data_IF_020561558853
#
_entry.id   IF_020561558853
#
_cell.length_a   1.000
_cell.length_b   1.000
_cell.length_c   1.000
_cell.angle_alpha   90.00
_cell.angle_beta   90.00
_cell.angle_gamma   90.00
#
_symmetry.space_group_name_H-M   'P 1'
#
loop_
_entity.id
_entity.type
_entity.pdbx_description
1 polymer ?
#
# COMPACT_ATOMS: atom_id res chain seq x y z
N UNK A 1 -1.39 3.80 15.91
CA UNK A 1 -0.26 3.45 15.73
C UNK A 1 0.13 3.19 16.93
N UNK A 2 0.52 1.67 18.29
CA UNK A 2 1.30 1.73 18.97
C UNK A 2 2.37 1.69 19.27
N UNK A 3 2.99 2.21 20.07
CA UNK A 3 4.77 2.14 20.44
C UNK A 3 5.73 1.46 19.84
N UNK A 4 5.24 0.12 19.39
CA UNK A 4 5.80 -0.72 19.15
C UNK A 4 5.78 -0.69 17.59
N UNK A 5 5.61 0.62 17.06
CA UNK A 5 4.68 0.70 15.26
C UNK A 5 4.23 -0.80 14.48
N UNK A 6 3.63 -1.89 15.05
CA UNK A 6 2.60 -2.75 14.71
C UNK A 6 1.40 -2.25 13.99
N UNK A 7 0.77 -2.78 13.26
CA UNK A 7 -0.60 -2.61 12.77
C UNK A 7 -1.27 -4.26 13.41
N UNK A 8 -2.21 -3.53 13.88
CA UNK A 8 -3.32 -4.51 14.11
C UNK A 8 -4.60 -4.05 12.98
N UNK A 9 -5.14 -4.83 11.87
CA UNK A 9 -6.31 -4.62 10.55
C UNK A 9 -7.63 -5.20 11.57
N UNK A 10 -8.75 -4.89 11.44
CA UNK A 10 -9.93 -5.80 12.20
C UNK A 10 -10.96 -5.73 10.78
N UNK A 11 -12.15 -6.69 10.67
CA UNK A 11 -12.81 -6.16 9.28
C UNK A 11 -12.95 -7.83 8.68
N UNK A 12 -13.57 -7.32 7.66
CA UNK A 12 -13.61 -8.31 6.30
C UNK A 12 -11.94 -8.93 5.71
N UNK A 13 -11.36 -10.42 6.00
CA UNK A 13 -10.68 -10.96 5.25
C UNK A 13 -10.66 -11.35 4.70
N UNK A 14 -11.70 -11.81 2.94
CA UNK A 14 -11.75 -12.75 2.13
C UNK A 14 -10.30 -13.04 1.76
N UNK A 15 -9.53 -11.55 1.49
CA UNK A 15 -8.41 -12.02 0.56
C UNK A 15 -6.81 -11.74 1.77
N UNK A 16 -7.07 -11.84 2.96
CA UNK A 16 -5.83 -11.64 4.03
C UNK A 16 -5.43 -9.75 4.19
N UNK A 17 -6.49 -9.16 3.52
CA UNK A 17 -6.63 -7.84 3.72
C UNK A 17 -6.32 -7.14 5.65
N UNK A 18 -6.42 -8.00 6.77
CA UNK A 18 -6.02 -7.78 7.42
C UNK A 18 -5.30 -8.29 8.11
N UNK A 19 -4.50 -9.19 7.70
CA UNK A 19 -3.38 -9.95 7.70
C UNK A 19 -1.95 -9.41 7.35
N UNK A 20 -2.17 -8.16 8.11
CA UNK A 20 -0.57 -6.90 7.97
C UNK A 20 0.72 -8.16 8.31
N UNK A 21 1.65 -8.20 7.20
CA UNK A 21 3.02 -8.48 7.33
C UNK A 21 3.68 -7.31 8.71
N UNK A 22 4.41 -8.47 9.46
CA UNK A 22 5.75 -7.89 10.36
C UNK A 22 6.07 -6.72 9.87
N UNK A 23 6.21 -5.88 10.77
CA UNK A 23 7.25 -4.31 10.49
C UNK A 23 6.58 -3.17 10.75
N UNK A 24 7.32 -2.20 10.72
CA UNK A 24 7.11 -1.08 11.06
C UNK A 24 6.60 -0.13 10.15
N UNK A 25 5.76 0.61 10.67
CA UNK A 25 4.84 1.42 9.47
C UNK A 25 4.93 2.77 9.80
N UNK A 26 4.83 3.56 8.98
CA UNK A 26 4.50 5.30 9.15
C UNK A 26 3.02 5.68 8.97
N UNK A 27 2.86 5.07 8.19
CA UNK A 27 1.39 5.40 7.37
C UNK A 27 0.68 3.95 6.90
N UNK A 28 -0.75 3.93 6.65
CA UNK A 28 -1.56 2.42 6.20
C UNK A 28 -2.52 3.22 5.57
N UNK A 29 -2.83 2.33 4.30
CA UNK A 29 -4.01 3.05 3.88
C UNK A 29 -4.68 1.60 3.02
N UNK A 30 -6.33 1.54 3.53
CA UNK A 30 -6.87 0.51 3.19
C UNK A 30 -8.04 0.67 2.12
N UNK A 31 -7.73 -0.60 0.83
CA UNK A 31 -8.59 -0.53 0.04
C UNK A 31 -9.80 -0.85 0.28
N UNK A 32 -10.61 -1.47 -0.79
CA UNK A 32 -11.73 -2.31 -0.85
C UNK A 32 -11.34 -3.46 -0.26
N UNK A 33 -10.45 -4.46 -1.05
CA UNK A 33 -9.57 -5.53 -0.17
C UNK A 33 -8.42 -6.24 -0.24
N UNK A 34 -7.75 -4.83 -0.18
CA UNK A 34 -6.44 -4.83 -0.43
C UNK A 34 -5.99 -4.20 0.69
N UNK A 35 -4.61 -3.46 1.16
CA UNK A 35 -4.00 -2.62 1.91
C UNK A 35 -2.07 -2.36 1.37
N UNK A 36 -2.29 -1.12 1.80
CA UNK A 36 -0.51 -1.07 1.79
C UNK A 36 -0.08 -0.12 2.70
N UNK A 37 1.06 -0.09 3.07
CA UNK A 37 1.99 0.39 4.29
C UNK A 37 2.84 1.17 3.64
N UNK A 38 2.86 2.31 4.41
CA UNK A 38 4.54 3.11 3.99
C UNK A 38 5.37 2.16 5.09
N UNK A 39 6.76 2.13 5.05
CA UNK A 39 7.71 1.39 5.54
C UNK A 39 8.37 2.63 6.62
N UNK A 40 9.46 2.23 7.42
CA UNK A 40 10.35 3.46 7.67
C UNK A 40 11.30 3.75 7.11
N UNK A 41 12.05 3.16 6.13
CA UNK A 41 12.51 2.99 5.04
C UNK A 41 12.05 3.52 4.16
N UNK A 42 10.88 4.07 3.90
CA UNK A 42 10.17 4.96 2.86
C UNK A 42 9.67 3.86 1.33
N UNK A 43 10.01 2.61 1.86
CA UNK A 43 9.34 1.31 0.92
C UNK A 43 7.90 1.08 0.59
N UNK A 44 6.86 0.93 0.21
CA UNK A 44 5.86 0.50 0.34
C UNK A 44 5.63 -1.09 -0.03
N UNK A 45 4.96 -1.26 0.90
CA UNK A 45 4.57 -2.86 0.90
C UNK A 45 2.70 -3.34 1.31
N UNK A 46 2.10 -3.97 0.23
CA UNK A 46 1.00 -4.08 0.07
C UNK A 46 0.41 -4.89 0.32
N UNK A 47 -0.63 -6.07 0.77
CA UNK A 47 -0.79 -7.13 1.13
C UNK A 47 -2.64 -6.64 0.50
N UNK A 48 -2.70 -8.47 0.94
CA UNK A 48 -4.65 -8.50 0.46
C UNK A 48 -4.85 -9.13 -1.22
N UNK A 49 -5.99 -8.77 -1.55
CA UNK A 49 -6.39 -9.16 -2.80
C UNK A 49 -5.40 -8.31 -4.06
N UNK A 50 -4.94 -9.29 -5.16
CA UNK A 50 -3.81 -9.24 -5.95
C UNK A 50 -4.27 -9.05 -7.51
N UNK A 51 -5.14 -9.90 -7.66
CA UNK A 51 -5.91 -9.92 -9.18
C UNK A 51 -5.62 -8.85 -10.15
N UNK A 52 -5.54 -7.69 -9.85
CA UNK A 52 -5.46 -6.61 -10.45
C UNK A 52 -4.26 -6.06 -11.01
N UNK A 53 -3.08 -6.49 -9.90
CA UNK A 53 -1.60 -5.58 -9.44
C UNK A 53 -1.56 -4.68 -8.27
N UNK A 54 -2.56 -4.77 -7.45
CA UNK A 54 -2.97 -3.93 -7.06
C UNK A 54 -2.12 -3.59 -5.14
N UNK A 55 -1.75 -5.07 -4.89
CA UNK A 55 -0.95 -5.41 -4.11
C UNK A 55 0.38 -5.28 -4.26
N UNK A 56 0.72 -5.22 -5.94
CA UNK A 56 2.03 -4.89 -6.48
C UNK A 56 2.78 -3.44 -6.51
N UNK A 57 3.17 -2.80 -5.19
CA UNK A 57 3.85 -1.44 -4.88
C UNK A 57 4.85 -1.41 -5.90
N UNK A 58 5.19 -0.36 -6.69
CA UNK A 58 6.47 -0.15 -7.49
C UNK A 58 7.41 0.10 -6.41
N UNK A 59 8.57 -0.58 -6.88
CA UNK A 59 9.91 -0.12 -6.11
C UNK A 59 10.56 1.02 -6.39
N UNK A 60 10.94 1.56 -5.70
CA UNK A 60 11.34 3.06 -4.71
C UNK A 60 10.99 3.60 -3.42
N UNK A 61 11.33 4.65 -3.28
CA UNK A 61 10.95 5.92 -2.32
C UNK A 61 9.70 6.78 -2.36
N UNK A 62 8.84 6.45 -1.03
CA UNK A 62 7.73 7.08 -0.98
C UNK A 62 7.55 8.10 0.33
N UNK A 63 6.95 9.37 -0.32
CA UNK A 63 6.49 9.81 1.24
C UNK A 63 5.05 9.89 1.79
N UNK A 64 4.42 9.52 0.78
CA UNK A 64 2.97 8.88 0.88
C UNK A 64 2.38 7.96 0.25
N UNK A 65 0.94 7.06 0.74
CA UNK A 65 0.16 5.99 -0.29
C UNK A 65 -0.98 6.54 0.03
N UNK A 66 -1.87 6.30 -0.85
CA UNK A 66 -3.54 5.87 -0.83
C UNK A 66 -3.96 4.67 -2.02
N UNK A 67 -5.15 3.93 -1.48
CA UNK A 67 -5.43 2.71 -1.69
C UNK A 67 -6.92 3.45 -2.26
N UNK A 68 -7.64 2.98 -3.40
CA UNK A 68 -8.68 2.57 -3.68
C UNK A 68 -9.49 1.42 -3.44
N UNK A 69 -10.77 1.29 -3.98
CA UNK A 69 -11.44 -0.16 -4.44
C UNK A 69 -10.52 -1.29 -5.11
N UNK A 70 -9.32 -0.94 -6.22
CA UNK A 70 -8.61 -1.95 -6.46
C UNK A 70 -7.25 -0.98 -7.15
N UNK A 71 -7.04 0.09 -6.81
CA UNK A 71 -6.04 0.80 -6.98
C UNK A 71 -5.43 1.88 -6.19
N UNK A 72 -3.80 1.61 -6.21
CA UNK A 72 -3.18 2.26 -5.26
C UNK A 72 -2.33 3.50 -6.14
N UNK A 73 -1.80 4.30 -5.08
CA UNK A 73 -0.94 5.56 -6.01
C UNK A 73 -0.16 6.14 -4.65
N UNK A 74 1.31 6.17 -4.87
CA UNK A 74 2.21 6.73 -4.32
C UNK A 74 3.08 8.05 -4.73
N UNK A 75 3.02 8.87 -3.60
CA UNK A 75 4.03 10.26 -3.85
C UNK A 75 5.20 9.47 -3.79
N UNK A 76 6.23 9.85 -4.92
CA UNK A 76 7.72 9.15 -4.40
C UNK A 76 8.31 10.83 -3.49
N UNK A 77 9.57 10.27 -3.43
CA UNK A 77 10.52 10.94 -2.58
C UNK A 77 10.80 12.19 -3.48
N UNK A 78 11.40 12.13 -5.04
CA UNK A 78 11.01 13.08 -6.38
C UNK A 78 10.31 13.85 -6.04
N UNK A 79 9.27 14.06 -5.72
CA UNK A 79 7.82 14.50 -5.64
C UNK A 79 6.98 14.44 -6.80
N UNK A 80 7.23 13.23 -7.67
CA UNK A 80 6.16 12.48 -8.96
C UNK A 80 5.39 11.18 -7.95
N UNK A 81 4.56 11.21 -8.75
CA UNK A 81 3.21 10.42 -8.53
C UNK A 81 3.05 9.25 -9.27
N UNK A 82 3.00 7.95 -8.92
CA UNK A 82 2.58 6.48 -10.19
C UNK A 82 1.78 5.94 -8.70
N UNK A 83 0.47 5.88 -10.31
CA UNK A 83 -0.04 4.54 -9.54
C UNK A 83 -0.17 3.63 -9.71
N UNK A 84 -0.48 2.19 -9.37
CA UNK A 84 -0.67 0.63 -9.76
C UNK A 84 -2.01 0.32 -8.95
N UNK A 85 -2.27 -0.94 -9.88
CA UNK A 85 -3.47 -1.46 -9.53
C UNK A 85 -4.17 -1.53 -10.97
N UNK A 86 -5.29 -2.25 -11.31
CA UNK A 86 -6.35 -2.13 -12.16
C UNK A 86 -5.74 -2.20 -13.34
N UNK A 87 -4.68 -2.31 -13.42
CA UNK A 87 -3.85 -2.58 -15.28
C UNK A 87 -3.08 -1.66 -15.94
N UNK A 88 -1.67 -1.17 -14.91
CA UNK A 88 -0.93 -0.35 -14.91
C UNK A 88 -0.03 0.04 -16.33
N UNK A 89 0.57 0.84 -17.19
CA UNK A 89 0.72 1.96 -16.67
C UNK A 89 0.23 2.85 -17.12
N UNK A 90 -0.52 4.33 -16.30
CA UNK A 90 -0.43 5.82 -16.63
C UNK A 90 0.66 6.14 -15.86
N UNK A 91 1.77 6.38 -16.73
CA UNK A 91 2.92 7.46 -16.25
C UNK A 91 1.96 8.93 -16.57
N UNK A 92 1.50 9.63 -15.54
CA UNK A 92 1.23 11.14 -15.64
C UNK A 92 2.95 11.72 -15.24
N UNK A 93 3.35 11.74 -16.58
CA UNK A 93 4.69 13.14 -16.75
C UNK A 93 4.02 14.51 -16.52
#
# INVERSE_FOLDING_TARGET
>A
MRRDATITCWGSNTYGQTDAPAGTFKAVSAGAFHACGLRADATITCWGRNDDDQADAPAGTFNAVTSGAGRSCGLRTDATVICWGYYAPIRIS
#
